data_IF_740951977808
#
_entry.id   IF_740951977808
#
_cell.length_a   1.000
_cell.length_b   1.000
_cell.length_c   1.000
_cell.angle_alpha   90.00
_cell.angle_beta   90.00
_cell.angle_gamma   90.00
#
_symmetry.space_group_name_H-M   'P 1'
#
loop_
_entity.id
_entity.type
_entity.pdbx_description
1 polymer ?
#
# COMPACT_ATOMS: atom_id res chain seq x y z
N UNK A 1 19.07 18.70 6.23
CA UNK A 1 18.80 17.39 4.76
C UNK A 1 18.00 17.51 4.43
N UNK A 2 18.72 17.73 2.86
CA UNK A 2 16.80 17.67 2.40
C UNK A 2 17.20 15.78 1.60
N UNK A 3 15.83 15.36 2.20
CA UNK A 3 15.58 14.08 1.90
C UNK A 3 15.72 13.45 0.14
N UNK A 4 16.24 12.75 -0.73
CA UNK A 4 15.63 12.12 -1.82
C UNK A 4 14.16 12.62 -1.76
N UNK A 5 13.78 12.96 -3.06
CA UNK A 5 12.53 12.95 -3.41
C UNK A 5 11.94 12.47 -4.15
N UNK A 6 11.37 11.51 -4.41
CA UNK A 6 10.61 10.58 -5.45
C UNK A 6 9.62 10.86 -5.85
N UNK A 7 9.10 11.39 -6.72
CA UNK A 7 7.17 11.66 -7.11
C UNK A 7 7.04 10.91 -8.33
N UNK A 8 6.07 10.02 -8.45
CA UNK A 8 5.40 9.65 -9.71
C UNK A 8 3.99 10.64 -9.75
N UNK A 9 3.83 11.21 -10.54
CA UNK A 9 2.25 11.85 -11.31
C UNK A 9 1.97 10.79 -11.81
N UNK A 10 0.23 11.63 -12.21
CA UNK A 10 -0.76 10.88 -12.79
C UNK A 10 -0.30 10.37 -13.98
N UNK A 11 0.08 11.29 -14.80
CA UNK A 11 0.72 10.74 -16.25
C UNK A 11 1.84 9.55 -16.36
N UNK A 12 2.57 9.54 -14.87
CA UNK A 12 3.69 8.55 -14.82
C UNK A 12 2.90 6.89 -14.52
N UNK A 13 1.98 7.11 -13.77
CA UNK A 13 0.97 6.38 -12.94
C UNK A 13 -0.04 5.66 -13.94
N UNK A 14 -0.05 6.24 -15.05
CA UNK A 14 -1.49 5.59 -16.13
C UNK A 14 -0.13 5.23 -17.09
N UNK A 15 1.12 4.65 -16.59
CA UNK A 15 1.64 3.99 -17.91
C UNK A 15 2.22 2.71 -16.70
N UNK A 16 0.72 1.82 -16.71
CA UNK A 16 0.47 0.44 -16.03
C UNK A 16 1.77 -0.12 -15.95
N UNK A 17 2.30 -0.63 -17.24
CA UNK A 17 3.71 -2.13 -17.14
C UNK A 17 4.51 -1.13 -16.77
N UNK A 18 5.05 0.06 -16.85
CA UNK A 18 6.05 0.36 -15.66
C UNK A 18 6.40 0.51 -15.28
N UNK A 19 5.32 1.41 -14.32
CA UNK A 19 5.08 1.41 -13.13
C UNK A 19 4.81 0.63 -12.16
N UNK A 20 4.29 -0.85 -12.70
CA UNK A 20 3.76 -1.49 -11.45
C UNK A 20 5.56 -2.69 -11.57
N UNK A 21 5.92 -2.16 -12.00
CA UNK A 21 7.79 -2.51 -11.59
C UNK A 21 8.57 -1.56 -10.47
N UNK A 22 7.80 -0.51 -10.10
CA UNK A 22 8.96 0.52 -9.59
C UNK A 22 8.25 0.08 -7.53
N UNK A 23 9.28 -0.28 -7.37
CA UNK A 23 8.91 -0.88 -5.53
C UNK A 23 9.54 -0.31 -4.94
N UNK A 24 9.33 -0.21 -3.56
CA UNK A 24 9.60 0.56 -2.15
C UNK A 24 9.86 -0.38 -1.60
N UNK A 25 10.92 0.09 -0.37
CA UNK A 25 10.92 -1.38 0.99
C UNK A 25 11.34 -0.20 2.11
N UNK A 26 10.79 -0.50 3.46
CA UNK A 26 11.58 0.32 4.31
C UNK A 26 11.74 -0.36 5.33
N UNK A 27 12.62 -1.07 6.40
CA UNK A 27 13.26 -1.85 7.15
C UNK A 27 13.03 -1.19 8.28
N UNK A 28 12.75 -2.17 9.51
CA UNK A 28 12.58 -1.80 10.75
C UNK A 28 14.22 -1.70 11.47
N UNK A 29 15.18 -2.60 11.01
CA UNK A 29 16.61 -2.51 12.05
C UNK A 29 16.69 -3.27 12.52
N UNK A 30 15.42 -4.73 12.39
CA UNK A 30 15.72 -6.16 12.96
C UNK A 30 15.42 -7.60 11.94
N UNK A 31 16.27 -6.72 10.37
CA UNK A 31 15.38 -7.38 9.22
C UNK A 31 14.31 -7.98 8.81
N UNK A 32 13.21 -7.07 9.34
CA UNK A 32 12.10 -7.20 9.08
C UNK A 32 11.63 -5.53 8.04
N UNK A 33 10.51 -5.62 7.71
CA UNK A 33 10.70 -4.76 6.78
C UNK A 33 9.20 -4.91 6.54
N UNK A 34 8.48 -3.09 5.64
CA UNK A 34 7.20 -3.36 4.54
C UNK A 34 8.02 -3.09 3.31
N UNK A 35 7.51 -3.69 2.17
CA UNK A 35 7.19 -3.37 0.82
C UNK A 35 6.25 -3.57 0.52
N UNK A 36 6.03 -3.10 -1.18
CA UNK A 36 4.56 -3.02 -2.20
C UNK A 36 5.64 -2.09 -3.72
N UNK A 37 4.43 -2.01 -4.19
CA UNK A 37 4.72 -1.31 -5.74
C UNK A 37 4.25 0.28 -5.77
N UNK A 38 4.46 1.00 -6.44
CA UNK A 38 4.39 2.64 -6.29
C UNK A 38 3.11 2.38 -6.74
N UNK A 39 2.15 1.15 -7.38
CA UNK A 39 1.05 1.46 -6.99
C UNK A 39 -0.28 0.61 -6.07
N UNK A 40 0.48 0.16 -5.26
CA UNK A 40 0.12 -0.28 -3.95
C UNK A 40 -0.33 -1.39 -4.36
N UNK A 41 0.19 -2.54 -5.45
CA UNK A 41 -0.30 -3.80 -5.84
C UNK A 41 0.53 -4.87 -5.28
N UNK A 42 0.91 -5.96 -4.50
CA UNK A 42 1.31 -6.96 -4.03
C UNK A 42 1.84 -7.96 -5.47
N UNK A 43 2.76 -7.48 -5.89
CA UNK A 43 3.22 -8.63 -6.94
C UNK A 43 4.17 -9.51 -6.96
N UNK A 44 4.73 -9.65 -5.74
CA UNK A 44 5.51 -10.39 -5.25
C UNK A 44 5.68 -10.75 -3.75
N UNK A 45 5.93 -12.77 -3.81
CA UNK A 45 5.90 -13.20 -2.47
C UNK A 45 6.53 -12.59 -1.29
N UNK A 46 7.16 -11.44 -1.41
CA UNK A 46 8.17 -11.06 -0.52
C UNK A 46 7.62 -9.47 -0.04
N UNK A 47 5.83 -9.10 -1.01
CA UNK A 47 5.40 -7.50 -0.32
C UNK A 47 4.68 -8.09 0.60
N UNK A 48 4.50 -6.98 1.31
CA UNK A 48 3.81 -6.94 2.72
C UNK A 48 4.09 -5.45 3.78
N UNK A 49 2.59 -5.28 3.89
CA UNK A 49 3.26 -4.16 4.51
C UNK A 49 3.58 -4.53 6.15
N UNK A 50 3.65 -5.75 6.93
CA UNK A 50 4.61 -6.36 7.79
C UNK A 50 5.24 -7.29 7.48
N UNK A 51 6.32 -7.76 7.18
CA UNK A 51 7.37 -8.60 7.24
C UNK A 51 8.32 -8.68 8.49
N UNK A 52 7.47 -9.26 9.73
CA UNK A 52 8.15 -9.20 10.92
C UNK A 52 9.62 -10.48 10.68
N UNK A 53 10.25 -10.26 11.00
CA UNK A 53 11.47 -11.10 11.65
C UNK A 53 11.38 -11.58 12.96
N UNK A 54 10.96 -12.59 13.01
CA UNK A 54 11.05 -13.25 14.90
C UNK A 54 12.22 -13.74 15.09
N UNK A 55 12.93 -14.42 14.55
CA UNK A 55 14.19 -14.58 14.52
C UNK A 55 15.22 -14.86 13.26
N UNK A 56 15.86 -13.86 13.36
CA UNK A 56 16.93 -13.47 12.65
C UNK A 56 18.04 -14.06 12.49
N UNK A 57 18.54 -14.40 11.12
CA UNK A 57 18.43 -14.35 9.48
C UNK A 57 17.03 -15.17 9.40
N UNK A 58 16.64 -16.35 9.90
CA UNK A 58 16.00 -17.30 9.50
C UNK A 58 14.50 -17.28 9.39
N UNK A 59 13.77 -17.04 9.95
CA UNK A 59 12.40 -16.86 10.59
C UNK A 59 11.57 -15.41 10.56
N UNK A 60 11.39 -15.42 8.90
CA UNK A 60 10.60 -14.04 8.72
C UNK A 60 8.98 -14.51 8.32
N UNK A 61 8.18 -13.53 8.34
CA UNK A 61 6.56 -13.98 8.63
C UNK A 61 5.91 -12.61 7.74
N UNK A 62 5.09 -13.11 6.80
CA UNK A 62 4.64 -11.71 6.51
C UNK A 62 2.87 -11.78 7.25
N UNK A 63 3.03 -10.58 7.88
CA UNK A 63 1.71 -10.96 8.89
C UNK A 63 0.72 -9.67 8.71
N UNK A 64 1.18 -9.01 7.83
CA UNK A 64 -0.07 -7.99 6.76
C UNK A 64 0.57 -8.36 5.66
N UNK A 65 -0.34 -8.65 4.65
CA UNK A 65 0.03 -8.66 3.27
C UNK A 65 -0.12 -7.22 2.94
N UNK A 66 -1.13 -6.83 3.33
CA UNK A 66 -1.62 -4.94 2.61
C UNK A 66 -2.74 -4.84 3.36
N UNK A 67 -3.34 -3.41 3.87
CA UNK A 67 -4.94 -3.07 3.72
C UNK A 67 -5.09 -2.01 2.28
N UNK A 68 -6.57 -2.90 2.38
CA UNK A 68 -7.38 -2.07 1.28
C UNK A 68 -8.63 -1.45 1.95
N UNK A 69 -8.35 -0.44 0.95
CA UNK A 69 -9.41 0.71 1.44
C UNK A 69 -10.73 0.68 0.28
N UNK A 70 -11.69 1.32 1.19
CA UNK A 70 -13.01 1.61 0.11
C UNK A 70 -13.51 2.81 0.88
N UNK A 71 -14.03 3.47 -0.27
CA UNK A 71 -14.55 5.24 0.03
C UNK A 71 -16.40 4.76 -0.41
N UNK A 72 -17.16 4.85 0.55
CA UNK A 72 -18.24 4.97 0.64
C UNK A 72 -19.06 6.57 0.10
N UNK A 73 -19.60 6.84 -0.99
CA UNK A 73 -20.37 7.97 -0.77
C UNK A 73 -22.12 7.59 -1.17
N UNK A 74 -22.78 7.36 -0.05
CA UNK A 74 -24.44 7.33 -0.44
C UNK A 74 -24.55 5.68 -0.93
N UNK A 75 -24.71 5.27 -1.81
CA UNK A 75 -24.51 4.04 -2.31
C UNK A 75 -23.75 3.65 -3.40
N UNK A 76 -22.61 4.51 -3.72
CA UNK A 76 -21.43 4.08 -4.21
C UNK A 76 -20.27 3.72 -3.78
N UNK A 77 -19.88 2.14 -3.66
CA UNK A 77 -18.33 2.22 -2.94
C UNK A 77 -17.26 2.26 -4.01
N UNK A 78 -16.34 2.71 -3.52
CA UNK A 78 -14.78 3.18 -4.25
C UNK A 78 -13.83 2.62 -3.88
N UNK A 79 -13.53 1.21 -4.02
CA UNK A 79 -12.43 0.43 -3.88
C UNK A 79 -10.81 1.29 -4.55
N UNK A 80 -10.17 1.81 -3.32
CA UNK A 80 -8.88 2.34 -3.60
C UNK A 80 -7.43 1.39 -3.92
N UNK A 81 -7.91 -0.08 -3.43
CA UNK A 81 -6.70 -0.79 -3.57
C UNK A 81 -6.51 -1.85 -5.17
N UNK A 82 -6.12 -2.81 -5.27
CA UNK A 82 -6.20 -3.28 -5.97
C UNK A 82 -5.28 -5.22 -5.97
N UNK A 83 -6.02 -6.06 -6.08
CA UNK A 83 -4.95 -7.17 -6.26
C UNK A 83 -4.68 -8.07 -7.70
N UNK A 84 -3.67 -8.95 -7.55
CA UNK A 84 -3.75 -9.74 -9.25
C UNK A 84 -4.22 -11.20 -8.75
N UNK A 85 -5.04 -11.27 -9.48
CA UNK A 85 -5.66 -12.66 -10.05
C UNK A 85 -5.17 -12.95 -11.18
N UNK A 86 -5.59 -14.18 -11.53
CA UNK A 86 -5.28 -14.72 -12.89
C UNK A 86 -6.19 -14.32 -13.73
N UNK A 87 -7.64 -13.37 -13.35
CA UNK A 87 -8.42 -12.75 -14.60
C UNK A 87 -7.62 -11.11 -14.41
N UNK A 88 -6.65 -11.21 -14.36
CA UNK A 88 -5.92 -9.55 -14.23
C UNK A 88 -6.22 -9.03 -12.91
N UNK A 89 -6.09 -7.97 -12.45
CA UNK A 89 -6.43 -6.85 -11.26
C UNK A 89 -7.80 -6.21 -11.36
N UNK A 90 -8.32 -6.52 -10.09
CA UNK A 90 -9.34 -6.16 -9.34
C UNK A 90 -9.52 -6.17 -7.96
N UNK A 91 -9.97 -5.36 -7.54
CA UNK A 91 -10.34 -4.03 -7.89
C UNK A 91 -9.33 -3.39 -8.26
N UNK A 92 -9.39 -2.36 -9.63
CA UNK A 92 -8.45 -1.33 -10.28
C UNK A 92 -8.28 -0.10 -9.69
N UNK A 93 -8.42 -0.11 -8.43
CA UNK A 93 -8.60 1.33 -7.51
C UNK A 93 -6.69 2.21 -7.87
N UNK A 94 -6.12 1.55 -8.44
CA UNK A 94 -4.82 2.06 -8.73
C UNK A 94 -5.26 3.16 -9.77
N UNK A 95 -6.48 3.23 -10.26
CA UNK A 95 -6.77 4.60 -11.65
C UNK A 95 -7.29 5.47 -10.61
N UNK A 96 -7.58 5.53 -9.62
CA UNK A 96 -7.71 6.96 -8.83
C UNK A 96 -6.66 7.75 -7.87
N UNK A 97 -5.40 6.50 -8.01
CA UNK A 97 -3.78 7.19 -7.71
C UNK A 97 -3.45 8.23 -8.53
N UNK A 98 -3.67 9.76 -7.62
CA UNK A 98 -3.14 10.78 -8.60
C UNK A 98 -1.69 10.99 -8.47
N UNK A 99 -0.62 10.60 -6.87
CA UNK A 99 0.46 10.52 -6.78
C UNK A 99 1.49 9.65 -6.33
N UNK A 100 2.22 8.90 -6.46
CA UNK A 100 2.81 8.25 -5.43
C UNK A 100 4.65 9.06 -5.23
N UNK A 101 4.77 9.00 -4.05
CA UNK A 101 6.19 9.64 -3.33
C UNK A 101 6.57 9.28 -2.38
N UNK A 102 8.01 9.61 -2.20
CA UNK A 102 8.77 8.95 -1.43
C UNK A 102 9.68 10.47 -0.67
N UNK A 103 8.99 10.46 0.58
CA UNK A 103 10.08 11.98 0.87
C UNK A 103 9.67 11.79 2.77
N UNK A 104 10.72 11.44 4.07
CA UNK A 104 11.19 9.66 3.57
C UNK A 104 10.51 8.39 3.24
N UNK A 105 8.93 8.51 3.55
CA UNK A 105 7.94 7.62 3.98
C UNK A 105 7.07 7.62 2.31
N UNK A 106 6.89 6.39 1.98
CA UNK A 106 6.04 5.69 0.76
C UNK A 106 4.60 6.39 0.74
N UNK A 107 4.50 7.41 0.46
CA UNK A 107 2.78 7.86 0.18
C UNK A 107 2.24 7.58 -0.93
N UNK A 108 0.73 7.33 -1.05
CA UNK A 108 0.20 7.49 -1.74
C UNK A 108 -1.00 8.55 -1.94
N UNK A 109 -1.58 9.65 -2.77
CA UNK A 109 -2.47 10.36 -2.90
C UNK A 109 -3.98 9.84 -3.78
N UNK A 110 -4.66 9.54 -3.41
CA UNK A 110 -5.48 9.01 -4.06
C UNK A 110 -6.70 10.03 -4.26
N UNK A 111 -7.70 10.13 -5.43
CA UNK A 111 -8.64 10.80 -5.67
C UNK A 111 -10.07 10.58 -6.40
N UNK A 112 -11.48 10.56 -5.68
CA UNK A 112 -12.44 9.97 -6.03
C UNK A 112 -13.47 10.75 -5.77
N UNK A 113 -14.08 11.53 -6.55
CA UNK A 113 -15.26 11.76 -6.25
C UNK A 113 -15.40 13.74 -5.81
N UNK A 114 -14.52 14.27 -5.80
CA UNK A 114 -14.36 15.28 -4.85
C UNK A 114 -13.27 14.73 -3.23
N UNK A 115 -13.15 13.86 -3.19
CA UNK A 115 -12.21 13.06 -2.05
C UNK A 115 -10.95 13.29 -1.98
N UNK A 116 -9.85 13.39 -1.62
CA UNK A 116 -8.67 12.84 -1.35
C UNK A 116 -8.50 12.20 -0.20
N UNK A 117 -7.79 10.89 -0.16
CA UNK A 117 -7.66 9.69 0.32
C UNK A 117 -5.68 9.84 0.75
N UNK A 118 -5.07 10.77 1.52
CA UNK A 118 -3.62 10.05 1.23
C UNK A 118 -3.17 9.39 2.82
N UNK A 119 -2.64 8.69 2.18
CA UNK A 119 -1.91 7.29 2.75
C UNK A 119 -0.62 7.12 2.82
N UNK A 120 0.05 7.46 4.21
CA UNK A 120 1.33 7.83 4.30
C UNK A 120 2.09 5.98 5.31
N UNK A 121 3.18 5.64 4.83
CA UNK A 121 3.51 4.19 5.55
C UNK A 121 4.53 4.54 5.86
N UNK A 122 5.11 4.17 7.52
CA UNK A 122 6.22 3.92 8.18
C UNK A 122 6.73 2.71 9.02
N UNK A 123 7.73 2.50 9.49
CA UNK A 123 8.02 1.60 9.93
C UNK A 123 8.92 1.99 11.59
N UNK A 124 8.61 1.49 12.50
CA UNK A 124 9.34 1.81 13.75
C UNK A 124 10.76 1.30 14.06
N UNK A 125 11.44 2.35 14.20
CA UNK A 125 12.91 0.74 14.63
C UNK A 125 12.66 0.68 15.84
N UNK A 126 13.46 -0.50 15.54
CA UNK A 126 14.01 -1.99 16.16
C UNK A 126 12.58 -2.84 16.92
N UNK A 127 11.32 -2.59 16.00
CA UNK A 127 9.86 -3.66 16.70
C UNK A 127 9.50 -3.95 15.02
N UNK A 128 8.39 -5.17 15.00
CA UNK A 128 8.09 -5.79 14.18
C UNK A 128 6.53 -4.87 14.27
N UNK A 129 6.79 -3.85 14.11
CA UNK A 129 5.40 -3.08 13.85
C UNK A 129 5.49 -1.89 12.48
N UNK A 130 4.45 -1.97 11.86
CA UNK A 130 3.75 -0.52 10.73
C UNK A 130 2.85 -0.04 11.30
N UNK A 131 2.94 1.20 11.03
CA UNK A 131 2.02 2.53 11.23
C UNK A 131 1.68 3.12 9.43
N UNK A 132 0.27 3.39 9.34
CA UNK A 132 -0.15 3.32 8.50
C UNK A 132 -0.96 4.43 9.11
N UNK A 133 -0.78 6.50 7.91
CA UNK A 133 -1.00 7.33 8.52
C UNK A 133 -2.22 7.63 7.33
N UNK A 134 -3.76 7.73 7.22
CA UNK A 134 -4.54 8.27 6.70
C UNK A 134 -4.75 9.62 6.67
N UNK A 135 -4.78 10.23 5.72
CA UNK A 135 -5.40 11.98 5.99
C UNK A 135 -5.95 11.93 4.56
N UNK A 136 -7.58 12.30 5.21
CA UNK A 136 -8.95 12.47 4.17
C UNK A 136 -9.41 13.81 4.28
N UNK A 137 -9.83 14.76 2.72
CA UNK A 137 -10.18 15.57 2.47
C UNK A 137 -11.51 15.34 2.11
N UNK A 138 -12.65 15.60 2.61
CA UNK A 138 -13.93 15.83 1.92
C UNK A 138 -14.38 17.08 1.46
N UNK A 139 -13.98 17.21 0.45
CA UNK A 139 -14.41 18.33 -0.85
C UNK A 139 -15.89 18.19 -1.22
N UNK A 140 -16.68 16.83 -0.98
CA UNK A 140 -17.59 16.81 -1.32
C UNK A 140 -18.63 17.83 -0.18
N UNK A 141 -20.34 17.66 -0.67
CA UNK A 141 -21.10 18.32 0.25
C UNK A 141 -21.57 16.73 0.89
N UNK A 142 -21.62 15.72 0.88
CA UNK A 142 -22.01 14.36 1.02
C UNK A 142 -21.54 13.84 2.24
N UNK A 143 -21.96 12.83 3.36
CA UNK A 143 -21.24 12.48 4.16
C UNK A 143 -20.29 10.92 3.36
N UNK A 144 -19.37 10.95 3.77
CA UNK A 144 -18.64 10.12 3.41
C UNK A 144 -17.92 8.71 4.50
N UNK A 145 -18.12 7.63 4.42
CA UNK A 145 -17.23 6.36 5.01
C UNK A 145 -16.08 5.51 4.68
N UNK A 146 -15.22 5.85 5.41
CA UNK A 146 -14.29 5.19 5.03
C UNK A 146 -13.92 4.03 5.71
N UNK A 147 -13.34 2.83 5.07
CA UNK A 147 -13.52 1.49 5.52
C UNK A 147 -11.80 0.94 4.90
N UNK A 148 -11.16 0.18 5.62
CA UNK A 148 -10.12 -0.43 5.67
C UNK A 148 -9.93 -1.91 6.00
N UNK A 149 -9.69 -2.67 5.25
CA UNK A 149 -9.75 -4.33 5.49
C UNK A 149 -8.15 -4.45 5.35
N UNK A 150 -7.97 -5.04 7.08
CA UNK A 150 -6.36 -6.00 6.73
C UNK A 150 -6.48 -6.89 6.11
N UNK A 151 -5.73 -7.49 5.03
CA UNK A 151 -5.53 -8.67 4.18
C UNK A 151 -4.14 -9.16 5.59
N UNK A 152 -4.19 -9.74 6.20
CA UNK A 152 -3.80 -11.04 7.41
C UNK A 152 -3.54 -11.87 6.79
N UNK A 153 -1.94 -12.23 6.84
CA UNK A 153 -1.20 -13.52 6.50
C UNK A 153 -0.35 -14.38 7.44
N UNK A 154 0.16 -15.24 7.85
CA UNK A 154 1.32 -15.90 8.68
C UNK A 154 1.69 -16.85 8.23
N UNK A 155 2.21 -16.35 6.92
CA UNK A 155 2.97 -17.48 6.23
C UNK A 155 4.59 -17.16 6.30
N UNK A 156 5.32 -18.12 5.94
CA UNK A 156 6.80 -18.23 6.22
C UNK A 156 7.41 -17.04 4.78
N UNK A 157 8.03 -16.43 4.40
CA UNK A 157 8.57 -15.20 3.41
C UNK A 157 8.63 -16.38 2.40
N UNK A 158 9.09 -17.21 2.43
CA UNK A 158 9.78 -18.12 1.03
C UNK A 158 8.18 -19.26 0.55
N UNK A 159 7.36 -18.78 1.14
CA UNK A 159 6.42 -19.51 1.19
C UNK A 159 5.14 -18.93 -0.27
N UNK A 160 4.47 -19.68 -0.54
CA UNK A 160 3.14 -19.14 -1.47
C UNK A 160 1.57 -19.19 -0.12
N UNK A 161 0.61 -18.37 -0.18
CA UNK A 161 -0.61 -19.35 0.23
C UNK A 161 -1.39 -20.02 -0.93
N UNK A 162 -1.31 -21.03 -1.33
CA UNK A 162 -2.50 -21.67 -2.20
C UNK A 162 -3.49 -21.60 -1.91
N UNK A 163 -4.21 -21.08 -3.38
CA UNK A 163 -5.01 -20.50 -3.94
C UNK A 163 -6.33 -21.34 -4.24
#
# INVERSE_FOLDING_TARGET
MKLPLITLSREMLSHFDDTIQKEWILTNGLGGYASSTALGLNTRKYHGLLVAALSPPGDRRICLAKLDEEVNIGNSTYPLGGNEFQSGIFPQGHTFLKEFSISPFPKYAYSVQNIEVQKTIFMTHVKNATIVIYKIWNNNNSDIKTLVFPLINWRHIHSVTDR
#
